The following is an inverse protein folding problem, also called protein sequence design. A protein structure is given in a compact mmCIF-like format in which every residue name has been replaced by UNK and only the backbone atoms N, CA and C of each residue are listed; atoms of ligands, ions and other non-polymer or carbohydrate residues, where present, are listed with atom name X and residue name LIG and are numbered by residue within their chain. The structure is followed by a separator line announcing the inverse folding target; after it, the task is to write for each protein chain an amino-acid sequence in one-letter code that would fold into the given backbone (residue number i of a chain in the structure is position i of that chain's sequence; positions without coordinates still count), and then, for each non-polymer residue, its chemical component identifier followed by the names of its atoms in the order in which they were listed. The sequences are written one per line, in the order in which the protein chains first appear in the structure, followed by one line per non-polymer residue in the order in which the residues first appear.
data_IF_995268854926
#
_entry.id   IF_995268854926
#
_cell.length_a   1.000
_cell.length_b   1.000
_cell.length_c   1.000
_cell.angle_alpha   90.00
_cell.angle_beta   90.00
_cell.angle_gamma   90.00
#
_symmetry.space_group_name_H-M   'P 1'
#
loop_
_entity.id
_entity.type
_entity.pdbx_description
1 polymer ?
#
# COMPACT_ATOMS: atom_id res chain seq x y z
N UNK A 1 -18.07 -20.54 33.96
CA UNK A 1 -17.42 -21.04 33.33
C UNK A 1 -16.34 -20.21 32.77
N UNK A 2 -15.38 -20.05 32.68
CA UNK A 2 -14.29 -19.08 32.37
C UNK A 2 -13.31 -19.62 31.47
N UNK A 3 -13.50 -18.59 30.31
CA UNK A 3 -11.93 -19.30 29.37
C UNK A 3 -10.75 -18.19 29.17
N UNK A 4 -9.80 -19.13 29.18
CA UNK A 4 -8.39 -17.84 28.58
C UNK A 4 -8.21 -18.19 26.93
N UNK A 5 -8.06 -17.38 26.30
CA UNK A 5 -7.53 -17.15 25.14
C UNK A 5 -6.23 -16.51 24.40
N UNK A 6 -5.16 -17.08 24.61
CA UNK A 6 -3.55 -16.41 24.01
C UNK A 6 -3.14 -16.84 22.61
N UNK A 7 -3.03 -15.17 22.19
CA UNK A 7 -2.49 -14.92 20.87
C UNK A 7 -1.28 -14.90 20.88
N UNK A 8 -0.46 -15.40 19.96
CA UNK A 8 0.82 -15.99 20.26
C UNK A 8 1.43 -15.75 18.54
N UNK A 9 2.56 -14.76 18.40
CA UNK A 9 3.39 -15.01 17.17
C UNK A 9 4.04 -15.91 17.59
N UNK A 10 4.37 -16.88 16.60
CA UNK A 10 4.87 -18.55 16.16
C UNK A 10 6.02 -18.24 15.75
N UNK A 11 7.43 -18.55 16.16
CA UNK A 11 8.65 -19.05 14.60
C UNK A 11 8.15 -20.27 13.76
N UNK A 12 8.30 -19.89 12.56
CA UNK A 12 7.94 -21.15 11.86
C UNK A 12 8.79 -22.17 11.75
N UNK A 13 10.13 -21.81 11.89
CA UNK A 13 11.01 -22.96 11.86
C UNK A 13 10.44 -24.07 12.44
N UNK A 14 11.01 -23.12 14.07
CA UNK A 14 11.07 -24.84 15.29
C UNK A 14 9.21 -23.99 16.35
N UNK A 15 8.19 -23.65 16.07
CA UNK A 15 7.36 -23.63 16.72
C UNK A 15 7.95 -22.90 17.73
N UNK A 16 8.99 -21.90 18.49
CA UNK A 16 9.33 -21.10 19.28
C UNK A 16 7.94 -20.03 19.61
N UNK A 17 8.72 -18.86 20.12
CA UNK A 17 8.09 -17.49 20.13
C UNK A 17 8.75 -16.82 19.22
N UNK A 18 8.01 -16.28 18.20
CA UNK A 18 8.83 -14.92 17.07
C UNK A 18 8.66 -14.02 18.17
N UNK A 19 9.54 -12.68 17.36
CA UNK A 19 9.51 -11.84 17.89
C UNK A 19 9.51 -10.66 16.24
N UNK A 20 9.40 -11.40 15.03
CA UNK A 20 9.50 -10.18 14.06
C UNK A 20 8.84 -11.19 12.90
N UNK A 21 8.56 -10.37 11.70
CA UNK A 21 7.61 -11.05 10.48
C UNK A 21 8.98 -10.58 9.66
N UNK A 22 9.85 -11.29 9.04
CA UNK A 22 11.08 -10.94 7.97
C UNK A 22 10.47 -11.06 6.50
N UNK A 23 10.38 -10.27 5.90
CA UNK A 23 10.42 -10.09 3.98
C UNK A 23 11.44 -10.79 3.32
N UNK A 24 11.64 -11.72 2.53
CA UNK A 24 12.12 -11.64 1.33
C UNK A 24 11.99 -12.01 0.04
N UNK A 25 12.47 -12.60 -0.94
CA UNK A 25 12.56 -12.49 -2.30
C UNK A 25 13.40 -13.43 -3.13
N UNK A 26 12.99 -14.68 -4.01
CA UNK A 26 13.67 -15.42 -4.73
C UNK A 26 12.89 -15.63 -6.02
N UNK A 27 13.85 -15.20 -7.13
CA UNK A 27 13.53 -15.21 -8.53
C UNK A 27 11.76 -14.64 -8.62
N UNK A 28 11.58 -13.84 -8.05
CA UNK A 28 10.82 -12.60 -8.19
C UNK A 28 9.32 -12.97 -7.27
N UNK A 29 9.45 -14.29 -6.50
CA UNK A 29 8.63 -14.37 -5.63
C UNK A 29 8.51 -13.80 -4.20
N UNK A 30 7.61 -12.76 -3.74
CA UNK A 30 7.67 -12.66 -2.30
C UNK A 30 7.55 -13.48 -1.31
N UNK A 31 8.26 -13.80 -0.11
CA UNK A 31 8.12 -14.44 0.98
C UNK A 31 7.94 -13.74 2.40
N UNK A 32 7.47 -14.34 3.55
CA UNK A 32 7.11 -14.25 4.40
C UNK A 32 7.37 -15.03 5.45
N UNK A 33 8.20 -14.86 6.88
CA UNK A 33 8.22 -15.57 7.60
C UNK A 33 8.17 -15.00 8.95
N UNK A 34 7.57 -15.72 9.97
CA UNK A 34 8.04 -15.46 11.21
C UNK A 34 8.79 -16.00 12.27
N UNK A 35 9.92 -15.15 12.45
CA UNK A 35 10.66 -15.88 13.33
C UNK A 35 11.83 -15.22 14.56
N UNK A 36 12.10 -15.53 15.69
CA UNK A 36 13.06 -15.16 16.65
C UNK A 36 13.83 -14.17 16.17
N UNK A 37 14.82 -13.71 16.82
CA UNK A 37 16.07 -13.08 16.52
C UNK A 37 16.80 -13.92 15.86
N UNK A 38 17.39 -14.93 16.64
CA UNK A 38 18.55 -15.37 16.31
C UNK A 38 18.37 -15.89 14.88
N UNK A 39 17.34 -16.72 14.37
CA UNK A 39 16.66 -16.90 13.26
C UNK A 39 16.84 -16.15 12.38
N UNK A 40 16.41 -14.89 12.86
CA UNK A 40 16.54 -13.18 11.75
C UNK A 40 17.44 -13.40 11.68
N UNK A 41 18.19 -13.45 12.42
CA UNK A 41 19.64 -13.20 11.88
C UNK A 41 20.44 -13.61 10.76
N UNK A 42 20.60 -15.07 11.49
CA UNK A 42 21.09 -16.22 10.44
C UNK A 42 20.40 -16.49 9.30
N UNK A 43 19.07 -15.38 8.85
CA UNK A 43 18.88 -15.59 7.35
C UNK A 43 19.58 -14.17 6.75
N UNK A 44 19.29 -13.45 7.84
CA UNK A 44 19.92 -11.65 6.79
C UNK A 44 21.73 -12.29 7.01
N UNK A 45 22.32 -13.08 7.76
CA UNK A 45 24.01 -13.32 7.39
C UNK A 45 23.57 -14.58 6.19
N UNK A 46 23.05 -15.27 5.89
CA UNK A 46 22.75 -16.38 4.89
C UNK A 46 22.55 -15.44 3.29
N UNK A 47 22.50 -14.01 3.55
CA UNK A 47 22.14 -13.44 2.65
C UNK A 47 23.16 -12.24 2.24
N UNK A 48 24.12 -12.15 3.02
CA UNK A 48 25.17 -11.16 3.58
C UNK A 48 26.19 -11.10 2.26
N UNK A 49 26.61 -12.47 2.03
CA UNK A 49 27.36 -13.06 0.68
C UNK A 49 27.17 -12.54 -0.57
N UNK A 50 25.71 -12.30 -0.88
CA UNK A 50 25.26 -12.35 -2.34
C UNK A 50 24.66 -11.16 -2.14
N UNK A 51 24.29 -10.20 -1.07
CA UNK A 51 24.28 -8.55 -1.13
C UNK A 51 25.39 -8.17 -1.31
N UNK A 52 26.98 -8.41 -0.60
CA UNK A 52 27.67 -8.10 -0.73
C UNK A 52 28.32 -7.51 -2.61
N UNK A 53 28.02 -9.12 -2.68
CA UNK A 53 28.18 -8.94 -4.55
C UNK A 53 27.13 -8.21 -5.46
N UNK A 54 25.93 -8.17 -4.84
CA UNK A 54 24.67 -7.74 -5.66
C UNK A 54 24.74 -6.30 -6.00
N UNK A 55 24.17 -5.46 -6.90
CA UNK A 55 23.59 -4.55 -6.97
C UNK A 55 22.35 -4.19 -6.30
N UNK A 56 21.94 -2.85 -5.59
CA UNK A 56 20.55 -2.96 -5.57
C UNK A 56 19.88 -2.50 -6.69
N UNK A 57 18.73 -3.31 -7.50
CA UNK A 57 17.83 -3.05 -8.30
C UNK A 57 17.19 -1.97 -7.51
N UNK A 58 17.11 -0.79 -7.56
CA UNK A 58 15.80 0.64 -7.67
C UNK A 58 14.99 0.41 -8.58
N UNK A 59 13.94 -0.62 -8.59
CA UNK A 59 12.86 -0.41 -9.41
C UNK A 59 11.83 -1.13 -8.47
N UNK A 60 11.24 -0.25 -7.97
CA UNK A 60 9.99 -0.03 -7.19
C UNK A 60 8.95 -1.57 -7.47
N UNK A 61 9.62 -2.32 -6.32
CA UNK A 61 9.32 -3.40 -6.69
C UNK A 61 7.92 -3.29 -5.27
N UNK A 62 6.91 -3.76 -6.56
CA UNK A 62 5.35 -4.07 -5.78
C UNK A 62 4.96 -2.96 -4.30
N UNK A 63 5.26 -1.68 -4.05
CA UNK A 63 4.36 -1.40 -3.94
C UNK A 63 3.14 -1.11 -4.37
N UNK A 64 2.12 -2.66 -3.93
CA UNK A 64 1.11 -2.92 -4.46
C UNK A 64 0.04 -1.24 -4.83
N UNK A 65 -0.38 -1.19 -5.62
CA UNK A 65 -0.89 0.03 -6.35
C UNK A 65 -1.90 0.50 -5.34
N UNK A 66 -1.96 1.25 -4.18
CA UNK A 66 -2.57 1.74 -3.24
C UNK A 66 -3.44 2.46 -4.28
N UNK A 67 -4.20 1.67 -4.39
CA UNK A 67 -5.49 2.15 -5.38
C UNK A 67 -5.58 3.65 -5.78
N UNK A 68 -4.68 3.95 -6.83
CA UNK A 68 -4.63 5.29 -7.12
C UNK A 68 -5.95 5.27 -7.48
N UNK A 69 -6.92 5.74 -7.09
CA UNK A 69 -8.20 6.71 -6.91
C UNK A 69 -8.05 7.03 -8.59
N UNK A 70 -8.77 6.41 -9.42
CA UNK A 70 -8.70 6.90 -11.28
C UNK A 70 -7.94 8.40 -11.01
N UNK A 71 -6.17 8.76 -11.84
CA UNK A 71 -6.62 10.02 -11.95
C UNK A 71 -6.71 10.01 -13.56
N UNK A 72 -8.10 10.03 -13.50
CA UNK A 72 -9.18 10.04 -14.92
C UNK A 72 -10.02 10.65 -14.66
N UNK A 73 -10.10 11.60 -13.98
CA UNK A 73 -11.48 12.57 -13.85
C UNK A 73 -10.39 14.08 -14.09
N UNK A 74 -9.39 14.42 -14.39
CA UNK A 74 -9.27 15.71 -14.55
C UNK A 74 -9.87 16.68 -15.81
N UNK A 75 -10.53 15.74 -16.99
CA UNK A 75 -10.93 16.80 -18.21
C UNK A 75 -12.40 16.71 -17.50
N UNK A 76 -13.14 16.35 -17.10
CA UNK A 76 -14.57 16.24 -16.64
C UNK A 76 -14.46 17.38 -15.30
N UNK A 77 -13.34 17.28 -14.71
CA UNK A 77 -13.44 18.22 -13.17
C UNK A 77 -13.20 19.24 -13.65
N UNK A 78 -12.63 19.73 -14.79
CA UNK A 78 -12.00 20.73 -15.02
C UNK A 78 -13.06 21.71 -15.94
N UNK A 79 -14.21 20.40 -16.53
CA UNK A 79 -15.27 21.27 -17.66
C UNK A 79 -16.45 21.52 -16.22
N UNK A 80 -16.61 20.37 -15.45
CA UNK A 80 -17.61 20.83 -14.33
C UNK A 80 -17.24 22.28 -13.58
N UNK A 81 -16.17 22.03 -13.24
CA UNK A 81 -15.16 23.60 -11.99
C UNK A 81 -16.10 24.76 -13.17
N UNK A 82 -15.57 24.89 -14.42
CA UNK A 82 -15.71 26.09 -15.32
C UNK A 82 -17.27 26.04 -15.58
N UNK A 83 -18.14 25.26 -15.44
CA UNK A 83 -19.72 25.41 -15.82
C UNK A 83 -19.88 25.58 -13.94
N UNK A 84 -19.50 25.99 -13.00
CA UNK A 84 -19.96 25.92 -12.21
C UNK A 84 -19.20 27.08 -11.38
N UNK A 85 -18.32 27.47 -11.98
CA UNK A 85 -17.52 29.02 -12.11
C UNK A 85 -18.57 30.12 -12.42
N UNK A 86 -19.05 29.58 -14.05
CA UNK A 86 -20.10 30.14 -14.86
C UNK A 86 -21.39 30.20 -14.14
N UNK A 87 -22.16 29.29 -13.23
CA UNK A 87 -23.29 29.21 -12.65
C UNK A 87 -23.27 29.52 -11.01
N UNK A 88 -22.05 30.15 -10.96
CA UNK A 88 -22.27 31.25 -9.85
C UNK A 88 -21.86 29.96 -8.40
N UNK A 89 -21.60 29.13 -8.86
CA UNK A 89 -21.24 28.40 -7.70
C UNK A 89 -19.71 28.10 -7.14
N UNK A 90 -19.09 28.25 -5.86
CA UNK A 90 -17.98 28.41 -5.53
C UNK A 90 -17.49 27.06 -5.76
N UNK A 91 -16.23 26.50 -6.11
CA UNK A 91 -15.45 24.96 -6.20
C UNK A 91 -14.03 25.66 -6.04
N UNK A 92 -13.37 24.49 -5.31
CA UNK A 92 -12.28 24.51 -5.25
C UNK A 92 -11.32 24.61 -6.31
N UNK A 93 -10.13 25.19 -6.84
CA UNK A 93 -9.28 25.02 -7.73
C UNK A 93 -8.61 23.93 -7.83
N UNK A 94 -8.54 23.24 -6.73
CA UNK A 94 -7.82 21.90 -6.54
C UNK A 94 -8.63 20.90 -6.20
N UNK A 95 -8.77 19.36 -6.36
CA UNK A 95 -9.19 18.32 -5.32
C UNK A 95 -10.68 17.76 -6.09
N UNK A 96 -11.47 16.76 -5.27
CA UNK A 96 -12.59 16.63 -5.09
C UNK A 96 -13.62 17.14 -5.49
N UNK A 97 -14.46 17.31 -6.75
CA UNK A 97 -15.40 18.35 -6.85
C UNK A 97 -16.65 17.86 -6.05
N UNK A 98 -17.91 18.49 -5.48
CA UNK A 98 -18.51 18.68 -4.57
C UNK A 98 -19.55 17.75 -5.21
N UNK A 99 -20.32 16.90 -4.44
CA UNK A 99 -21.31 15.94 -5.00
C UNK A 99 -22.25 17.03 -5.98
N UNK A 100 -23.06 17.53 -5.15
CA UNK A 100 -23.77 18.22 -5.01
C UNK A 100 -23.55 19.31 -6.38
N UNK A 101 -22.63 19.76 -6.86
CA UNK A 101 -22.53 20.79 -8.05
C UNK A 101 -22.02 19.39 -9.74
N UNK A 102 -21.24 17.90 -9.24
CA UNK A 102 -20.99 17.21 -10.29
C UNK A 102 -22.91 16.97 -10.47
N UNK A 103 -23.85 16.71 -9.58
CA UNK A 103 -24.86 16.18 -10.03
C UNK A 103 -25.99 17.50 -10.82
N UNK A 104 -25.84 18.52 -10.60
CA UNK A 104 -26.12 19.87 -11.58
C UNK A 104 -25.70 19.80 -12.65
N UNK A 105 -24.74 19.77 -12.83
CA UNK A 105 -23.80 19.69 -14.13
C UNK A 105 -24.47 18.22 -14.69
N UNK A 106 -24.39 17.18 -14.51
CA UNK A 106 -25.26 16.25 -14.98
C UNK A 106 -26.12 16.19 -15.13
N UNK A 107 -27.13 17.48 -14.12
CA UNK A 107 -28.62 17.74 -14.76
C UNK A 107 -28.74 18.63 -15.85
N UNK A 108 -27.73 19.19 -16.10
CA UNK A 108 -28.10 20.50 -17.00
C UNK A 108 -26.88 20.20 -18.47
N UNK A 109 -26.56 18.73 -18.37
CA UNK A 109 -25.94 18.53 -19.77
C UNK A 109 -26.31 16.57 -20.18
#
# INVERSE_FOLDING_TARGET
MAQKVQVLLVDDLDGGAAEQTVTFALDGVSYEIDLNDKHAAELREAFATWIGHARKVTGRAAARPARRSARGGASEATQVREWARANGFTVSDRGRIPADVKAKYDAAH
#
